data_IF_810885524448
#
_entry.id   IF_810885524448
#
_cell.length_a   1.000
_cell.length_b   1.000
_cell.length_c   1.000
_cell.angle_alpha   90.00
_cell.angle_beta   90.00
_cell.angle_gamma   90.00
#
_symmetry.space_group_name_H-M   'P 1'
#
loop_
_entity.id
_entity.type
_entity.pdbx_description
1 polymer ?
#
# COMPACT_ATOMS: atom_id res chain seq x y z
N UNK A 1 19.46 0.50 12.96
CA UNK A 1 18.45 -0.09 13.06
C UNK A 1 17.38 0.13 14.45
N UNK A 2 16.19 0.38 14.54
CA UNK A 2 15.65 0.47 15.77
C UNK A 2 15.69 -0.89 16.70
N UNK A 3 15.38 -1.36 17.88
CA UNK A 3 15.32 -2.43 18.75
C UNK A 3 14.45 -3.26 17.63
N UNK A 4 14.37 -4.37 17.97
CA UNK A 4 12.96 -5.13 17.30
C UNK A 4 13.04 -5.21 15.98
N UNK A 5 13.57 -4.38 15.57
CA UNK A 5 13.56 -3.98 13.41
C UNK A 5 13.90 -5.52 12.96
N UNK A 6 13.07 -6.01 12.32
CA UNK A 6 13.40 -7.21 11.65
C UNK A 6 13.36 -7.28 10.20
N UNK A 7 13.96 -7.84 9.00
CA UNK A 7 13.73 -8.31 8.02
C UNK A 7 13.54 -9.70 7.80
N UNK A 8 12.24 -9.74 6.91
CA UNK A 8 11.52 -10.88 6.63
C UNK A 8 11.38 -10.98 4.99
N UNK A 9 12.35 -12.21 4.91
CA UNK A 9 12.33 -12.76 3.48
C UNK A 9 11.84 -13.71 3.20
N UNK A 10 10.97 -13.97 1.63
CA UNK A 10 10.40 -14.45 0.92
C UNK A 10 11.00 -15.28 -0.07
N UNK A 11 11.10 -16.57 -0.40
CA UNK A 11 11.58 -17.08 -1.60
C UNK A 11 10.71 -17.43 -2.06
N UNK A 12 10.29 -17.18 -3.48
CA UNK A 12 9.16 -17.87 -4.48
C UNK A 12 9.85 -17.89 -5.74
N UNK A 13 9.44 -19.17 -6.23
CA UNK A 13 9.52 -19.94 -7.71
C UNK A 13 9.43 -18.72 -9.07
N UNK A 14 9.90 -18.03 -9.95
CA UNK A 14 9.35 -17.13 -11.00
C UNK A 14 8.04 -17.55 -11.40
N UNK A 15 7.49 -16.74 -11.84
CA UNK A 15 6.50 -17.19 -12.92
C UNK A 15 7.13 -16.76 -14.21
N UNK A 16 6.56 -18.01 -15.48
CA UNK A 16 6.92 -17.75 -16.68
C UNK A 16 6.80 -16.49 -17.48
N UNK A 17 7.99 -15.88 -17.79
CA UNK A 17 8.19 -14.89 -18.70
C UNK A 17 8.51 -13.52 -17.12
N UNK A 18 8.61 -13.83 -15.90
CA UNK A 18 8.93 -12.76 -14.90
C UNK A 18 10.58 -12.01 -15.39
N UNK A 19 10.76 -10.75 -15.32
CA UNK A 19 12.11 -10.22 -15.55
C UNK A 19 12.55 -10.09 -13.99
N UNK A 20 13.65 -11.31 -13.73
CA UNK A 20 14.19 -11.33 -12.28
C UNK A 20 15.32 -9.80 -12.03
N UNK A 21 14.83 -9.50 -11.05
CA UNK A 21 15.45 -7.89 -10.41
C UNK A 21 16.36 -8.02 -8.91
N UNK A 22 16.38 -9.81 -8.32
CA UNK A 22 17.07 -10.01 -6.88
C UNK A 22 16.38 -11.25 -7.39
N UNK A 23 17.79 -12.19 -7.76
CA UNK A 23 17.30 -14.31 -7.36
C UNK A 23 19.15 -14.52 -6.28
N UNK A 24 18.24 -15.47 -5.55
CA UNK A 24 19.54 -16.34 -5.35
C UNK A 24 20.14 -17.52 -6.18
N UNK A 25 21.19 -17.66 -5.84
CA UNK A 25 21.86 -18.66 -6.29
C UNK A 25 20.91 -20.26 -6.99
N UNK A 26 19.94 -20.29 -6.44
CA UNK A 26 19.24 -21.21 -7.22
C UNK A 26 17.99 -20.82 -8.03
N UNK A 27 17.94 -19.55 -8.31
CA UNK A 27 17.36 -18.71 -9.48
C UNK A 27 15.97 -18.32 -8.53
N UNK A 28 15.40 -18.29 -7.65
CA UNK A 28 14.40 -18.24 -6.64
C UNK A 28 14.83 -16.63 -6.94
N UNK A 29 12.89 -15.90 -6.89
CA UNK A 29 12.74 -14.85 -6.79
C UNK A 29 12.86 -14.51 -5.20
N UNK A 30 14.18 -13.45 -4.49
CA UNK A 30 13.75 -13.27 -3.38
C UNK A 30 12.99 -11.55 -3.14
N UNK A 31 12.04 -11.57 -1.99
CA UNK A 31 11.50 -10.17 -1.74
C UNK A 31 11.85 -10.37 -0.47
N UNK A 32 11.60 -9.17 0.23
CA UNK A 32 12.17 -8.74 1.47
C UNK A 32 11.43 -7.23 1.80
N UNK A 33 10.79 -7.18 3.36
CA UNK A 33 10.41 -6.33 3.70
C UNK A 33 10.73 -6.19 5.44
N UNK A 34 10.67 -4.92 5.32
CA UNK A 34 10.92 -4.78 7.24
C UNK A 34 9.60 -4.41 8.06
N UNK A 35 9.99 -4.80 9.27
CA UNK A 35 9.28 -4.65 9.95
C UNK A 35 9.64 -4.64 11.43
N UNK A 36 9.46 -3.23 12.13
CA UNK A 36 9.75 -3.79 13.81
C UNK A 36 8.38 -4.08 14.57
N UNK A 37 7.23 -4.45 13.94
CA UNK A 37 5.86 -5.01 14.65
C UNK A 37 6.40 -6.58 15.28
N UNK A 38 5.90 -6.27 16.73
CA UNK A 38 5.87 -7.52 17.60
C UNK A 38 5.34 -8.94 17.22
N UNK A 39 5.92 -10.12 17.69
CA UNK A 39 5.12 -11.05 16.82
C UNK A 39 4.17 -11.42 17.92
N UNK A 40 3.21 -11.66 16.97
CA UNK A 40 1.58 -11.86 17.99
C UNK A 40 0.27 -10.63 17.66
N UNK A 41 0.73 -9.50 17.07
CA UNK A 41 0.38 -8.01 16.85
C UNK A 41 -0.59 -8.54 15.43
N UNK A 42 -0.16 -9.03 15.04
CA UNK A 42 -0.81 -9.37 13.17
C UNK A 42 -1.49 -10.94 13.60
N UNK A 43 -2.57 -10.85 12.98
CA UNK A 43 -3.44 -12.23 12.98
C UNK A 43 -2.50 -13.37 11.72
N UNK A 44 -1.98 -14.64 12.15
CA UNK A 44 -1.44 -14.89 10.87
C UNK A 44 0.12 -15.00 10.87
N UNK A 45 0.52 -14.10 12.03
CA UNK A 45 1.60 -14.41 12.08
C UNK A 45 2.45 -13.41 11.18
N UNK A 46 3.87 -13.84 10.58
CA UNK A 46 4.39 -14.05 9.00
C UNK A 46 3.50 -13.37 7.94
N UNK A 47 2.56 -14.44 7.86
CA UNK A 47 1.71 -14.60 6.61
C UNK A 47 0.66 -13.34 6.97
N UNK A 48 0.49 -13.25 7.83
CA UNK A 48 -0.38 -11.82 8.42
C UNK A 48 0.48 -10.54 8.32
N UNK A 49 1.44 -10.36 8.20
CA UNK A 49 2.41 -9.53 7.75
C UNK A 49 2.87 -9.37 6.39
N UNK A 50 3.02 -10.56 5.62
CA UNK A 50 2.79 -10.16 4.05
C UNK A 50 2.57 -9.97 3.67
N UNK A 51 0.67 -10.38 3.81
CA UNK A 51 -0.31 -9.68 3.25
C UNK A 51 -0.44 -8.51 3.27
N UNK A 52 -0.31 -7.84 4.48
CA UNK A 52 -0.39 -6.48 4.96
C UNK A 52 0.39 -5.49 4.20
N UNK A 53 1.75 -6.37 3.98
CA UNK A 53 2.79 -5.86 2.96
C UNK A 53 2.60 -5.30 1.74
N UNK A 54 1.97 -6.61 1.17
CA UNK A 54 1.50 -6.95 -0.46
C UNK A 54 0.21 -5.59 -0.47
N UNK A 55 -0.75 -5.59 0.74
CA UNK A 55 -1.96 -4.50 0.63
C UNK A 55 -1.11 -3.33 0.14
N UNK A 56 0.28 -3.02 1.07
CA UNK A 56 0.84 -1.22 0.49
C UNK A 56 0.84 -1.07 -0.80
N UNK A 57 0.73 -2.05 -1.77
CA UNK A 57 0.35 -1.51 -3.01
C UNK A 57 -0.80 -0.48 -3.09
N UNK A 58 -1.82 -1.28 -2.66
CA UNK A 58 -3.26 0.08 -2.81
C UNK A 58 -3.04 0.98 -2.32
N UNK A 59 -1.75 1.65 -1.55
CA UNK A 59 -1.55 3.33 -1.16
C UNK A 59 -1.18 3.88 -2.77
N UNK A 60 -0.54 3.15 -3.41
CA UNK A 60 -0.37 3.60 -4.86
C UNK A 60 -1.24 4.00 -5.83
N UNK A 61 -2.40 3.27 -5.90
CA UNK A 61 -3.82 3.30 -6.54
C UNK A 61 -4.61 4.40 -6.20
N UNK A 62 -4.92 4.69 -4.47
CA UNK A 62 -5.27 5.44 -3.89
C UNK A 62 -4.94 6.73 -4.29
N UNK A 63 -3.30 6.81 -3.80
CA UNK A 63 -2.69 8.19 -4.25
C UNK A 63 -2.79 8.67 -6.26
N UNK A 64 -2.86 7.44 -6.66
CA UNK A 64 -3.01 7.65 -8.54
C UNK A 64 -4.75 7.90 -8.07
N UNK A 65 -6.01 7.80 -7.98
CA UNK A 65 -7.78 7.96 -7.90
C UNK A 65 -7.37 9.15 -7.14
N UNK A 66 -6.76 9.90 -5.91
CA UNK A 66 -7.02 11.11 -6.07
C UNK A 66 -6.03 12.02 -6.93
N UNK A 67 -4.98 12.17 -7.22
CA UNK A 67 -4.58 12.64 -8.32
C UNK A 67 -5.53 12.90 -9.67
N UNK A 68 -6.69 11.92 -10.01
CA UNK A 68 -7.20 11.83 -10.73
C UNK A 68 -8.93 12.83 -10.21
N UNK A 69 -9.21 13.06 -8.80
CA UNK A 69 -10.13 13.18 -8.42
C UNK A 69 -9.60 14.66 -7.92
N UNK A 70 -8.54 15.56 -8.33
CA UNK A 70 -8.54 16.68 -7.88
C UNK A 70 -7.31 17.15 -7.34
N UNK A 71 -6.67 16.66 -6.55
CA UNK A 71 -5.21 16.57 -5.95
C UNK A 71 -3.95 16.98 -7.14
N UNK A 72 -4.20 16.69 -8.02
CA UNK A 72 -3.36 17.38 -9.38
C UNK A 72 -3.85 19.02 -9.57
N UNK A 73 -5.13 19.74 -8.69
CA UNK A 73 -5.14 20.49 -9.15
C UNK A 73 -4.28 22.21 -7.65
N UNK A 74 -3.30 20.98 -7.02
CA UNK A 74 -2.48 21.69 -6.24
C UNK A 74 -0.94 22.15 -6.88
N UNK A 75 -0.28 22.55 -6.93
CA UNK A 75 -0.66 24.29 -5.09
C UNK A 75 -1.35 25.39 -6.42
N UNK A 76 -2.42 25.97 -5.40
CA UNK A 76 -2.96 27.24 -5.78
C UNK A 76 -1.90 28.67 -5.10
N UNK A 77 -2.18 29.47 -5.43
CA UNK A 77 -1.30 30.76 -5.24
C UNK A 77 -1.26 30.95 -3.68
N UNK A 78 -2.20 30.41 -2.79
CA UNK A 78 -2.04 30.86 -1.53
C UNK A 78 -2.49 29.66 -0.69
N UNK A 79 -2.01 29.63 0.37
CA UNK A 79 -2.09 28.48 1.78
C UNK A 79 -3.08 28.23 2.19
N UNK A 80 -3.95 28.85 2.33
CA UNK A 80 -5.34 28.47 2.79
C UNK A 80 -6.27 27.98 1.99
N UNK A 81 -6.42 28.37 0.50
CA UNK A 81 -6.43 27.94 -0.89
C UNK A 81 -5.87 26.39 -0.50
N UNK A 82 -5.04 26.30 -0.34
CA UNK A 82 -4.01 24.82 -0.68
C UNK A 82 -4.73 23.64 0.44
N UNK A 83 -4.87 24.17 1.67
CA UNK A 83 -5.51 23.46 2.65
C UNK A 83 -7.06 23.33 2.82
N UNK A 84 -7.71 24.02 2.53
CA UNK A 84 -9.50 24.10 2.15
C UNK A 84 -9.58 22.81 0.91
N UNK A 85 -8.78 23.42 -0.47
CA UNK A 85 -9.06 22.24 -1.26
C UNK A 85 -8.30 20.69 -0.78
N UNK A 86 -7.07 20.73 -0.20
CA UNK A 86 -6.81 19.54 0.19
C UNK A 86 -7.91 18.51 0.66
N UNK A 87 -8.55 19.48 2.32
CA UNK A 87 -10.06 18.73 2.72
C UNK A 87 -11.07 18.57 1.81
N UNK A 88 -11.18 19.01 0.93
CA UNK A 88 -12.25 18.75 -0.08
C UNK A 88 -11.90 17.32 -0.61
N UNK A 89 -10.60 17.66 -1.43
CA UNK A 89 -9.70 16.56 -2.08
C UNK A 89 -10.41 15.15 -0.89
N UNK A 90 -10.04 15.16 0.49
CA UNK A 90 -9.66 14.08 1.25
C UNK A 90 -11.43 13.29 2.11
N UNK A 91 -12.11 14.97 2.08
CA UNK A 91 -13.37 14.01 2.08
C UNK A 91 -14.32 12.91 0.90
N UNK A 92 -13.56 13.75 -0.27
CA UNK A 92 -14.28 13.04 -1.31
C UNK A 92 -13.57 11.79 -1.52
N UNK A 93 -12.69 11.41 -1.38
CA UNK A 93 -12.14 10.30 -1.17
C UNK A 93 -12.65 9.31 -0.05
N UNK A 94 -12.66 10.03 1.44
CA UNK A 94 -13.71 9.28 2.01
C UNK A 94 -15.00 8.97 1.53
N UNK A 95 -15.99 9.98 0.67
CA UNK A 95 -17.36 9.29 0.22
C UNK A 95 -16.80 8.36 -0.50
N UNK A 96 -16.19 8.20 -1.71
CA UNK A 96 -16.27 7.13 -2.61
C UNK A 96 -15.59 5.67 -1.96
N UNK A 97 -14.36 5.91 -0.75
CA UNK A 97 -14.16 4.65 -0.06
C UNK A 97 -15.42 4.00 0.90
N UNK A 98 -16.31 4.71 1.49
CA UNK A 98 -17.40 4.38 2.10
C UNK A 98 -18.37 4.17 1.22
N UNK A 99 -18.43 4.44 0.41
CA UNK A 99 -19.37 3.43 -0.42
C UNK A 99 -19.29 2.93 -1.00
N UNK A 100 -17.84 2.35 -1.63
CA UNK A 100 -17.35 0.76 -2.00
C UNK A 100 -17.72 0.09 -0.73
N UNK A 101 -17.54 0.25 0.16
CA UNK A 101 -17.28 -0.62 1.65
C UNK A 101 -18.73 -0.86 1.41
N UNK A 102 -19.67 -0.13 1.87
CA UNK A 102 -20.94 -0.76 2.09
C UNK A 102 -21.87 -0.71 1.52
N UNK A 103 -21.71 -0.20 -0.11
CA UNK A 103 -22.42 -0.19 -1.33
C UNK A 103 -22.20 -1.48 -2.21
N UNK A 104 -20.82 -2.11 -2.52
CA UNK A 104 -20.35 -3.15 -3.19
C UNK A 104 -19.75 -4.18 -2.53
N UNK A 105 -20.57 -5.28 -1.50
CA UNK A 105 -20.73 -5.41 -0.59
C UNK A 105 -20.21 -7.04 -1.43
N UNK A 106 -20.57 -7.32 -2.94
CA UNK A 106 -20.40 -8.70 -3.55
C UNK A 106 -19.17 -8.08 -4.47
N UNK A 107 -18.34 -7.14 -4.55
CA UNK A 107 -16.98 -6.91 -5.13
C UNK A 107 -15.99 -6.45 -4.06
N UNK A 108 -14.74 -7.66 -3.84
CA UNK A 108 -14.25 -6.76 -2.47
C UNK A 108 -13.00 -5.93 -3.37
N UNK A 109 -12.80 -4.51 -2.84
CA UNK A 109 -11.89 -3.44 -3.01
C UNK A 109 -10.59 -3.86 -2.78
#
# INVERSE_FOLDING_TARGET
MAAGTRLILRKERPHPGAQLRFTDADGMRVTAFITDTPPGVVAGQVAGLELRHRQHARVEDRIRELKATGLRNLPCQAFDANAAWLEIVLAAADLVTWCQLIGFTGHPA
#
